data_IF_883630263016
#
_entry.id   IF_883630263016
#
_cell.length_a   1.000
_cell.length_b   1.000
_cell.length_c   1.000
_cell.angle_alpha   90.00
_cell.angle_beta   90.00
_cell.angle_gamma   90.00
#
_symmetry.space_group_name_H-M   'P 1'
#
loop_
_entity.id
_entity.type
_entity.pdbx_description
1 polymer ?
#
# COMPACT_ATOMS: atom_id res chain seq x y z
N UNK A 1 -1.56 6.25 -0.93
CA UNK A 1 -0.26 5.93 0.21
C UNK A 1 0.89 6.00 -0.33
N UNK A 2 1.84 6.65 0.40
CA UNK A 2 3.36 6.74 0.30
C UNK A 2 3.71 5.63 0.62
N UNK A 3 4.98 5.58 0.25
CA UNK A 3 5.81 4.82 0.91
C UNK A 3 6.12 4.41 2.62
N UNK A 4 6.05 5.28 2.88
CA UNK A 4 6.31 5.82 4.52
C UNK A 4 4.94 4.84 4.81
N UNK A 5 3.90 5.25 4.57
CA UNK A 5 2.69 4.80 5.40
C UNK A 5 2.52 3.51 4.80
N UNK A 6 3.28 2.57 3.89
CA UNK A 6 3.18 1.20 3.62
C UNK A 6 4.22 0.87 5.03
N UNK A 7 5.49 1.31 5.16
CA UNK A 7 5.67 1.48 5.93
C UNK A 7 5.72 1.28 7.28
N UNK A 8 4.73 1.75 8.22
CA UNK A 8 4.44 2.13 9.39
C UNK A 8 3.10 0.97 9.54
N UNK A 9 2.56 0.90 8.18
CA UNK A 9 1.66 0.19 8.46
C UNK A 9 2.21 -2.11 8.22
N UNK A 10 3.10 -1.92 7.96
CA UNK A 10 3.88 -3.19 7.66
C UNK A 10 4.47 -3.39 9.30
N UNK A 11 5.13 -1.95 9.70
CA UNK A 11 5.41 -2.91 10.94
C UNK A 11 4.16 -3.43 12.27
N UNK A 12 2.82 -2.03 11.95
CA UNK A 12 2.03 -2.39 12.99
C UNK A 12 1.67 -3.59 12.61
N UNK A 13 1.38 -4.23 11.75
CA UNK A 13 0.44 -5.51 11.11
C UNK A 13 1.81 -6.84 11.41
N UNK A 14 2.79 -6.95 11.15
CA UNK A 14 3.64 -7.46 11.45
C UNK A 14 4.06 -7.62 13.24
N UNK A 15 4.07 -6.70 13.60
CA UNK A 15 4.40 -6.41 15.42
C UNK A 15 5.98 -6.56 15.17
N UNK A 16 6.79 -6.01 13.99
CA UNK A 16 8.12 -5.82 14.39
C UNK A 16 8.61 -4.66 14.12
N UNK A 17 9.61 -4.15 14.53
CA UNK A 17 10.27 -2.51 14.32
C UNK A 17 11.45 -2.83 13.27
N UNK A 18 11.39 -3.21 11.97
CA UNK A 18 11.95 -3.35 11.15
C UNK A 18 12.85 -2.22 10.64
N UNK A 19 14.58 -1.99 10.57
CA UNK A 19 15.23 -1.26 10.73
C UNK A 19 14.61 -1.12 8.78
N UNK A 20 14.60 0.34 8.63
CA UNK A 20 14.49 0.99 7.64
C UNK A 20 15.43 2.02 7.06
N UNK A 21 16.49 1.71 6.05
CA UNK A 21 17.07 2.96 5.50
C UNK A 21 17.11 3.60 4.36
N UNK A 22 16.90 4.74 4.48
CA UNK A 22 17.06 5.81 3.39
C UNK A 22 18.08 6.01 2.38
N UNK A 23 17.41 5.56 1.06
CA UNK A 23 18.19 5.66 0.10
C UNK A 23 18.09 6.93 -0.90
N UNK A 24 18.82 7.11 -2.09
CA UNK A 24 18.46 7.88 -3.05
C UNK A 24 17.24 7.34 -3.74
N UNK A 25 16.66 9.14 -4.48
CA UNK A 25 15.29 8.30 -5.43
C UNK A 25 16.00 8.15 -6.57
N UNK A 26 15.31 6.64 -6.97
CA UNK A 26 15.63 5.94 -8.30
C UNK A 26 15.19 6.72 -9.57
N UNK A 27 16.40 7.06 -10.35
CA UNK A 27 15.59 7.94 -11.48
C UNK A 27 15.36 7.95 -12.14
N UNK A 28 14.23 8.45 -12.71
CA UNK A 28 13.15 8.23 -13.50
C UNK A 28 11.54 8.13 -12.92
N UNK A 29 11.63 8.03 -11.55
CA UNK A 29 10.45 7.76 -10.84
C UNK A 29 9.73 8.85 -10.63
N UNK A 30 8.45 9.67 -10.75
CA UNK A 30 7.74 10.10 -10.89
C UNK A 30 7.39 10.16 -9.33
N UNK A 31 7.13 11.49 -8.40
CA UNK A 31 6.96 11.87 -7.05
C UNK A 31 5.58 11.30 -6.37
N UNK A 32 4.59 11.07 -7.17
CA UNK A 32 3.38 10.69 -7.23
C UNK A 32 2.61 10.10 -8.65
N UNK A 33 2.46 8.39 -8.65
CA UNK A 33 1.54 8.29 -9.64
C UNK A 33 0.30 7.50 -8.99
N UNK A 34 -0.99 7.66 -9.38
CA UNK A 34 -2.09 7.41 -9.09
C UNK A 34 -3.33 7.28 -10.04
N UNK A 35 -4.61 6.37 -10.35
CA UNK A 35 -5.21 6.41 -11.76
C UNK A 35 -6.37 6.86 -11.05
N UNK A 36 -7.41 8.31 -11.68
CA UNK A 36 -8.48 8.65 -11.38
C UNK A 36 -9.63 7.31 -11.62
N UNK A 37 -10.25 7.07 -10.62
CA UNK A 37 -11.33 5.83 -10.81
C UNK A 37 -12.39 6.53 -10.65
N UNK A 38 -12.81 7.70 -11.22
CA UNK A 38 -14.24 8.29 -10.51
C UNK A 38 -14.57 8.02 -12.28
N UNK A 39 -14.21 7.49 -13.22
CA UNK A 39 -15.43 6.78 -13.94
C UNK A 39 -15.98 5.94 -14.09
N UNK A 40 -15.26 4.84 -13.77
CA UNK A 40 -15.57 3.22 -13.41
C UNK A 40 -16.98 3.68 -11.81
N UNK A 41 -16.66 4.79 -10.98
CA UNK A 41 -17.83 4.80 -9.91
C UNK A 41 -18.69 5.79 -10.10
N UNK A 42 -18.52 6.63 -10.95
CA UNK A 42 -19.70 7.02 -11.96
C UNK A 42 -20.68 6.27 -12.56
N UNK A 43 -20.29 5.52 -13.79
CA UNK A 43 -20.69 4.66 -14.68
C UNK A 43 -21.32 3.47 -14.30
N UNK A 44 -20.97 3.12 -13.11
CA UNK A 44 -21.21 1.91 -12.30
C UNK A 44 -21.53 1.70 -10.60
N UNK A 45 -22.11 0.86 -9.89
CA UNK A 45 -22.41 0.89 -8.37
C UNK A 45 -20.84 0.38 -8.03
N UNK A 46 -19.84 0.27 -8.97
CA UNK A 46 -18.76 -0.20 -8.63
C UNK A 46 -17.88 0.67 -7.39
N UNK A 47 -17.78 0.11 -6.41
CA UNK A 47 -16.83 0.43 -4.86
C UNK A 47 -15.76 -0.39 -4.72
N UNK A 48 -14.22 0.32 -4.25
CA UNK A 48 -13.21 -0.72 -3.87
C UNK A 48 -13.94 -1.46 -2.44
N UNK A 49 -13.46 -2.22 -2.35
CA UNK A 49 -14.04 -2.88 -0.64
C UNK A 49 -13.04 -3.60 0.02
N UNK A 50 -11.84 -2.87 -0.65
CA UNK A 50 -10.62 -3.44 0.01
C UNK A 50 -9.92 -1.71 0.26
N UNK A 51 -10.62 -0.76 0.36
CA UNK A 51 -9.39 0.68 0.27
C UNK A 51 -9.06 0.83 1.80
N UNK A 52 -8.65 -0.08 2.35
CA UNK A 52 -7.69 0.12 3.44
C UNK A 52 -6.23 -0.70 3.59
N UNK A 53 -5.39 0.27 3.86
CA UNK A 53 -3.85 -0.22 3.88
C UNK A 53 -3.61 -0.89 4.44
N UNK A 54 -4.25 -0.99 5.47
CA UNK A 54 -3.63 -1.74 6.85
C UNK A 54 -4.22 -3.60 6.74
N UNK A 55 -5.57 -3.79 6.05
CA UNK A 55 -6.44 -4.69 5.68
C UNK A 55 -5.27 -5.35 4.31
N UNK A 56 -5.04 -4.30 3.69
CA UNK A 56 -4.07 -4.81 2.41
C UNK A 56 -2.90 -5.68 3.17
N UNK A 57 -1.99 -4.70 3.41
CA UNK A 57 -1.05 -5.25 4.02
C UNK A 57 -0.82 -6.36 5.08
N UNK A 58 -1.66 -6.63 6.11
CA UNK A 58 -2.13 -7.52 6.11
C UNK A 58 -2.20 -8.76 5.50
N UNK A 59 -3.20 -9.15 4.89
CA UNK A 59 -3.73 -9.68 3.65
C UNK A 59 -2.35 -10.44 3.05
N UNK A 60 -1.68 -9.70 2.34
CA UNK A 60 -0.32 -9.97 1.93
C UNK A 60 0.77 -10.93 2.89
N UNK A 61 1.02 -10.13 4.16
CA UNK A 61 2.08 -10.31 5.25
C UNK A 61 1.29 -12.27 5.81
N UNK A 62 -0.33 -12.46 5.64
CA UNK A 62 -0.72 -13.81 6.10
C UNK A 62 -0.56 -14.34 5.10
N UNK A 63 -0.31 -13.78 4.16
CA UNK A 63 0.12 -14.94 2.73
C UNK A 63 1.03 -15.29 3.19
N UNK A 64 2.43 -14.55 3.06
CA UNK A 64 3.58 -14.58 3.00
C UNK A 64 4.08 -15.47 4.44
N UNK A 65 3.28 -15.81 5.48
CA UNK A 65 3.61 -16.60 6.46
C UNK A 65 3.02 -18.28 6.17
N UNK A 66 2.43 -18.23 4.53
CA UNK A 66 1.86 -20.06 4.81
C UNK A 66 2.88 -20.63 3.79
N UNK A 67 4.14 -19.52 3.15
CA UNK A 67 4.58 -20.25 2.36
C UNK A 67 6.15 -20.67 2.76
#
# INVERSE_FOLDING_TARGET
FSVKEVIEAMKKVSGVDFKVELAPRRSGDPSVLISDASKIRNLTSWQPKYDDLELICKSAFDWEKQC
#
